data_IF_208173564044
#
_entry.id   IF_208173564044
#
_cell.length_a   1.000
_cell.length_b   1.000
_cell.length_c   1.000
_cell.angle_alpha   90.00
_cell.angle_beta   90.00
_cell.angle_gamma   90.00
#
_symmetry.space_group_name_H-M   'P 1'
#
loop_
_entity.id
_entity.type
_entity.pdbx_description
1 polymer ?
#
# COMPACT_ATOMS: atom_id res chain seq x y z
N UNK A 1 -42.51 -2.81 6.43
CA UNK A 1 -41.70 -4.18 5.73
C UNK A 1 -43.04 -5.14 5.29
N UNK A 2 -43.26 -5.78 4.10
CA UNK A 2 -44.35 -6.26 3.53
C UNK A 2 -44.10 -7.73 3.26
N UNK A 3 -45.44 -8.63 2.94
CA UNK A 3 -44.93 -10.02 2.82
C UNK A 3 -44.97 -9.95 1.13
N UNK A 4 -44.57 -11.37 0.65
CA UNK A 4 -44.97 -11.56 -0.91
C UNK A 4 -46.35 -11.19 -1.93
N UNK A 5 -47.18 -10.78 -0.77
CA UNK A 5 -48.45 -10.40 -1.51
C UNK A 5 -48.43 -8.61 -1.36
N UNK A 6 -47.52 -8.49 -0.67
CA UNK A 6 -47.67 -6.44 -0.51
C UNK A 6 -48.26 -6.08 0.77
N UNK A 7 -48.43 -7.19 1.16
CA UNK A 7 -49.50 -7.13 3.04
C UNK A 7 -48.81 -6.16 4.33
N UNK A 8 -48.73 -5.59 4.28
CA UNK A 8 -47.79 -4.97 5.44
C UNK A 8 -48.06 -5.46 6.80
N UNK A 9 -46.72 -6.13 7.03
CA UNK A 9 -46.73 -6.70 8.22
C UNK A 9 -45.89 -6.23 9.45
N UNK A 10 -45.09 -5.06 9.58
CA UNK A 10 -44.54 -4.41 10.15
C UNK A 10 -44.14 -2.89 9.59
N UNK A 11 -44.77 -1.63 10.59
CA UNK A 11 -43.79 -0.81 9.89
C UNK A 11 -43.23 0.34 11.52
N UNK A 12 -42.56 0.82 11.08
CA UNK A 12 -41.88 1.70 12.26
C UNK A 12 -41.58 2.92 12.33
N UNK A 13 -41.39 3.74 13.75
CA UNK A 13 -41.34 5.13 12.78
C UNK A 13 -40.05 5.80 13.64
N UNK A 14 -39.14 6.34 13.10
CA UNK A 14 -37.92 6.95 14.22
C UNK A 14 -37.51 7.99 14.26
N UNK A 15 -37.07 8.31 15.57
CA UNK A 15 -36.60 9.65 15.73
C UNK A 15 -35.08 10.05 14.95
N UNK A 16 -35.30 11.59 15.13
CA UNK A 16 -34.16 11.96 14.00
C UNK A 16 -32.57 11.05 14.81
N UNK A 17 -32.23 10.59 15.74
CA UNK A 17 -31.00 9.90 16.12
C UNK A 17 -31.30 8.09 16.09
N UNK A 18 -32.73 7.70 15.31
CA UNK A 18 -32.22 6.60 14.90
C UNK A 18 -33.20 5.59 16.07
N UNK A 19 -33.49 6.27 17.17
CA UNK A 19 -34.30 5.63 18.29
C UNK A 19 -35.79 5.05 17.45
N UNK A 20 -36.16 3.89 17.73
CA UNK A 20 -37.56 3.58 17.11
C UNK A 20 -38.62 3.98 18.39
N UNK A 21 -39.65 5.27 17.94
CA UNK A 21 -40.19 5.74 18.33
C UNK A 21 -42.00 4.67 18.50
N UNK A 22 -42.01 4.10 17.28
CA UNK A 22 -43.14 3.35 17.24
C UNK A 22 -42.71 1.92 16.97
N UNK A 23 -43.05 0.46 17.31
CA UNK A 23 -43.39 -0.46 16.74
C UNK A 23 -43.89 -1.43 16.30
N UNK A 24 -44.65 -0.90 15.30
CA UNK A 24 -46.25 -1.40 15.32
C UNK A 24 -46.30 -2.40 14.05
N UNK A 25 -46.85 -3.43 14.87
CA UNK A 25 -46.76 -5.00 14.35
C UNK A 25 -48.33 -5.30 13.84
N UNK A 26 -48.67 -5.36 12.32
CA UNK A 26 -49.91 -5.72 12.01
C UNK A 26 -49.98 -7.08 12.67
N UNK A 27 -48.79 -7.68 12.74
CA UNK A 27 -48.83 -9.34 12.58
C UNK A 27 -48.17 -10.11 14.18
N UNK A 28 -48.45 -10.49 15.07
CA UNK A 28 -46.96 -10.64 15.98
C UNK A 28 -45.94 -11.37 16.24
N UNK A 29 -46.11 -12.03 15.07
CA UNK A 29 -44.93 -13.02 14.95
C UNK A 29 -44.19 -12.43 13.83
N UNK A 30 -44.18 -11.22 13.16
CA UNK A 30 -43.59 -9.78 12.87
C UNK A 30 -42.11 -9.35 13.92
N UNK A 31 -41.06 -9.57 13.40
CA UNK A 31 -39.68 -9.62 14.13
C UNK A 31 -38.73 -8.69 12.79
N UNK A 32 -38.60 -6.90 13.52
CA UNK A 32 -37.61 -6.46 12.21
C UNK A 32 -36.76 -6.11 13.31
N UNK A 33 -35.50 -6.99 12.75
CA UNK A 33 -34.47 -6.34 14.08
C UNK A 33 -33.47 -5.27 12.99
N UNK A 34 -33.72 -5.28 12.10
CA UNK A 34 -32.93 -4.05 11.63
C UNK A 34 -33.60 -2.37 11.70
N UNK A 35 -32.44 -1.69 11.65
CA UNK A 35 -32.25 -0.25 12.03
C UNK A 35 -31.81 0.62 10.40
N UNK A 36 -31.62 1.62 10.87
CA UNK A 36 -30.83 2.65 10.41
C UNK A 36 -29.37 2.46 9.74
N UNK A 37 -28.99 2.59 8.30
CA UNK A 37 -28.32 2.04 7.73
C UNK A 37 -27.70 0.35 7.77
N UNK A 38 -29.05 -0.33 8.25
CA UNK A 38 -28.66 -1.63 8.58
C UNK A 38 -28.13 -2.32 9.60
N UNK A 39 -28.22 -1.36 11.13
CA UNK A 39 -27.40 -1.42 12.25
C UNK A 39 -28.40 -2.71 12.52
N UNK A 40 -27.89 -3.36 13.21
CA UNK A 40 -28.63 -4.52 14.10
C UNK A 40 -29.23 -4.05 15.84
N UNK A 41 -30.52 -4.18 15.60
CA UNK A 41 -31.03 -3.68 17.18
C UNK A 41 -30.74 -4.87 18.44
N UNK A 42 -29.89 -4.73 19.19
CA UNK A 42 -30.33 -5.88 20.59
C UNK A 42 -30.89 -4.86 21.36
N UNK A 43 -31.93 -6.07 22.17
CA UNK A 43 -33.49 -5.81 22.68
C UNK A 43 -32.79 -6.01 23.98
N UNK A 44 -31.41 -6.79 24.72
CA UNK A 44 -31.40 -6.89 25.94
C UNK A 44 -30.32 -5.37 26.60
N UNK A 45 -29.62 -4.75 25.28
CA UNK A 45 -29.09 -3.95 25.60
C UNK A 45 -29.66 -2.20 25.01
N UNK A 46 -30.42 -2.40 24.73
CA UNK A 46 -30.96 -1.51 23.63
C UNK A 46 -30.14 -0.28 22.76
N UNK A 47 -29.10 -0.89 23.01
CA UNK A 47 -27.69 -0.87 21.87
C UNK A 47 -28.28 -1.15 20.25
N UNK A 48 -27.50 -0.60 19.44
CA UNK A 48 -27.67 -0.69 17.88
C UNK A 48 -26.03 -1.29 17.45
N UNK A 49 -25.76 -2.71 17.00
CA UNK A 49 -24.59 -2.46 16.50
C UNK A 49 -24.51 -2.86 15.07
N UNK A 50 -23.46 -1.95 14.76
CA UNK A 50 -22.98 -1.62 13.77
C UNK A 50 -21.09 -1.81 13.76
N UNK A 51 -21.00 -2.96 13.14
CA UNK A 51 -20.08 -3.86 12.96
C UNK A 51 -19.04 -4.04 13.96
N UNK A 52 -18.17 -2.45 13.72
CA UNK A 52 -17.24 -2.52 14.69
C UNK A 52 -17.96 -2.06 15.89
N UNK A 53 -18.62 -1.50 16.36
CA UNK A 53 -19.48 -0.62 17.24
C UNK A 53 -20.16 -0.76 17.78
N UNK A 54 -21.00 -0.68 19.21
CA UNK A 54 -22.54 -0.39 19.28
C UNK A 54 -22.88 1.01 19.40
N UNK A 55 -23.80 1.76 18.77
CA UNK A 55 -24.67 2.85 18.77
C UNK A 55 -25.64 2.81 19.66
N UNK A 56 -25.35 4.36 20.44
CA UNK A 56 -27.07 4.04 21.70
C UNK A 56 -27.73 5.42 20.82
N UNK A 57 -29.16 5.01 20.46
CA UNK A 57 -29.46 5.85 19.72
C UNK A 57 -30.55 7.01 20.69
N UNK A 58 -30.35 7.03 22.03
CA UNK A 58 -30.98 7.90 22.59
C UNK A 58 -29.81 9.53 22.61
N UNK A 59 -28.77 8.93 22.77
CA UNK A 59 -27.47 9.91 23.12
C UNK A 59 -27.11 10.26 21.36
N UNK A 60 -27.44 9.31 20.75
CA UNK A 60 -26.99 10.04 18.86
C UNK A 60 -25.36 9.73 18.85
N UNK A 61 -24.97 8.34 19.55
CA UNK A 61 -23.08 8.71 19.94
C UNK A 61 -23.22 6.72 19.89
N UNK A 62 -21.77 6.58 19.44
CA UNK A 62 -21.52 5.49 19.67
C UNK A 62 -20.97 5.17 21.48
N UNK A 63 -21.09 4.34 21.87
CA UNK A 63 -20.11 3.87 23.14
C UNK A 63 -19.29 3.35 23.51
N UNK A 64 -18.35 2.62 22.28
CA UNK A 64 -16.82 2.62 22.32
C UNK A 64 -16.05 3.60 21.35
N UNK A 65 -15.17 4.12 21.67
CA UNK A 65 -14.39 4.83 20.59
C UNK A 65 -13.95 4.09 19.51
N UNK A 66 -13.83 4.56 18.43
CA UNK A 66 -13.94 4.39 17.13
C UNK A 66 -12.52 3.65 16.97
N UNK A 67 -11.72 2.45 16.46
CA UNK A 67 -10.67 1.48 16.51
C UNK A 67 -9.64 1.50 15.88
N UNK A 68 -10.40 2.56 14.83
CA UNK A 68 -9.10 3.36 14.08
C UNK A 68 -8.42 4.86 14.48
N UNK A 69 -8.72 5.14 16.11
CA UNK A 69 -8.63 6.04 16.88
C UNK A 69 -8.71 7.86 16.22
N UNK A 70 -7.73 8.77 15.95
CA UNK A 70 -7.52 10.07 15.31
C UNK A 70 -7.92 10.00 14.25
N UNK A 71 -7.31 8.78 13.27
CA UNK A 71 -7.82 8.59 11.94
C UNK A 71 -9.20 8.40 11.61
N UNK A 72 -10.24 8.32 12.33
CA UNK A 72 -11.33 8.80 12.21
C UNK A 72 -12.07 10.00 12.66
N UNK A 73 -11.26 10.73 13.25
CA UNK A 73 -11.56 11.99 13.15
C UNK A 73 -11.40 12.01 15.28
N UNK A 74 -11.22 13.62 15.20
CA UNK A 74 -11.15 13.86 16.82
C UNK A 74 -12.14 13.68 17.40
N UNK A 75 -13.24 13.21 17.47
CA UNK A 75 -14.28 12.94 18.20
C UNK A 75 -14.42 11.25 18.25
N UNK A 76 -14.07 10.68 19.08
CA UNK A 76 -13.87 9.04 18.96
C UNK A 76 -15.32 8.54 18.95
N UNK A 77 -16.31 9.31 19.55
CA UNK A 77 -17.39 8.80 19.44
C UNK A 77 -18.56 9.15 18.80
N UNK A 78 -18.52 10.04 17.86
CA UNK A 78 -19.71 10.42 16.86
C UNK A 78 -19.85 9.81 16.17
N UNK A 79 -21.12 9.93 16.42
CA UNK A 79 -22.04 9.43 15.00
C UNK A 79 -22.45 10.32 14.02
N UNK A 80 -22.36 9.59 12.62
CA UNK A 80 -22.63 11.08 11.76
C UNK A 80 -23.73 12.28 11.86
N UNK A 81 -23.01 13.11 11.71
CA UNK A 81 -23.60 14.36 11.97
C UNK A 81 -24.84 14.81 11.14
N UNK A 82 -24.41 13.75 9.67
CA UNK A 82 -26.17 14.10 8.42
C UNK A 82 -26.38 12.89 8.20
N UNK A 83 -27.66 12.25 8.83
CA UNK A 83 -27.98 10.86 9.06
C UNK A 83 -28.52 10.81 7.54
N UNK A 84 -28.96 11.79 6.98
CA UNK A 84 -29.97 11.85 5.42
C UNK A 84 -29.28 11.88 4.65
N UNK A 85 -27.79 12.38 4.54
CA UNK A 85 -27.43 12.06 3.24
C UNK A 85 -25.78 11.35 3.19
N UNK A 86 -25.17 10.98 4.23
CA UNK A 86 -23.78 10.46 4.83
C UNK A 86 -24.24 9.38 5.31
N UNK A 87 -23.39 7.71 4.46
CA UNK A 87 -23.62 6.43 4.93
C UNK A 87 -22.29 5.89 5.49
N UNK A 88 -22.11 5.45 6.73
CA UNK A 88 -20.85 4.62 7.24
C UNK A 88 -21.05 3.39 7.34
N UNK A 89 -20.71 2.53 6.66
CA UNK A 89 -21.20 1.12 6.71
C UNK A 89 -20.00 0.07 7.21
N UNK A 90 -18.85 0.72 7.60
CA UNK A 90 -17.94 -0.04 8.47
C UNK A 90 -18.05 0.37 9.97
N UNK A 91 -18.53 1.59 10.17
CA UNK A 91 -18.85 2.05 11.82
C UNK A 91 -16.94 2.90 11.95
N UNK A 92 -16.43 3.46 11.14
CA UNK A 92 -14.76 3.63 11.30
C UNK A 92 -15.02 4.95 10.23
N UNK A 93 -15.55 5.40 9.26
CA UNK A 93 -14.58 6.53 8.32
C UNK A 93 -16.43 7.65 7.79
N UNK A 94 -16.05 8.89 7.91
CA UNK A 94 -17.17 9.95 7.45
C UNK A 94 -16.81 9.47 6.00
N UNK A 95 -18.02 9.44 5.25
CA UNK A 95 -17.87 9.13 3.59
C UNK A 95 -18.09 10.83 2.90
N UNK A 96 -17.89 11.97 3.50
CA UNK A 96 -18.00 13.37 2.59
C UNK A 96 -17.30 14.39 3.15
N UNK A 97 -15.98 14.54 3.88
CA UNK A 97 -14.68 14.63 3.78
C UNK A 97 -13.84 14.44 2.74
N UNK A 98 -14.11 13.35 1.55
CA UNK A 98 -13.62 13.32 0.67
C UNK A 98 -13.69 14.05 -0.29
N UNK A 99 -13.89 15.56 -0.65
CA UNK A 99 -13.20 16.09 -2.08
C UNK A 99 -12.11 15.34 -2.57
N UNK A 100 -13.15 14.62 -3.47
CA UNK A 100 -12.04 13.15 -4.54
C UNK A 100 -10.54 13.68 -5.27
N UNK A 101 -9.66 14.50 -4.41
CA UNK A 101 -8.20 14.30 -4.96
C UNK A 101 -8.20 12.92 -4.86
N UNK A 102 -7.66 12.37 -6.13
CA UNK A 102 -7.35 10.80 -6.03
C UNK A 102 -7.02 10.42 -4.57
N UNK A 103 -6.80 9.35 -4.24
CA UNK A 103 -6.31 8.35 -2.94
C UNK A 103 -4.80 8.67 -2.98
N UNK A 104 -3.97 9.56 -1.98
CA UNK A 104 -2.77 10.11 -1.49
C UNK A 104 -2.17 8.82 -0.84
N UNK A 105 -0.74 8.47 -1.63
CA UNK A 105 -0.40 7.64 -0.84
C UNK A 105 1.42 8.15 -0.53
N UNK A 106 2.14 8.17 0.17
CA UNK A 106 3.58 8.38 0.74
C UNK A 106 4.48 7.52 -0.23
N UNK A 107 5.42 8.18 -0.57
CA UNK A 107 6.46 7.14 -1.77
C UNK A 107 6.69 5.70 -0.83
N UNK A 108 7.12 6.12 0.40
CA UNK A 108 7.28 4.59 1.19
C UNK A 108 6.51 3.69 0.90
N UNK A 109 4.82 3.91 1.28
CA UNK A 109 3.60 3.31 1.24
C UNK A 109 3.46 2.97 -0.21
N UNK A 110 3.61 3.48 -1.00
CA UNK A 110 3.53 3.09 -2.68
C UNK A 110 4.60 1.77 -2.99
N UNK A 111 5.54 2.18 -2.90
CA UNK A 111 6.69 1.36 -3.07
C UNK A 111 6.57 0.20 -2.15
N UNK A 112 6.52 0.14 -0.83
CA UNK A 112 5.96 -0.84 -0.16
C UNK A 112 4.71 -1.85 -0.62
N UNK A 113 3.34 -1.12 -0.88
CA UNK A 113 2.61 -1.81 -1.40
C UNK A 113 2.57 -2.43 -2.92
N UNK A 114 3.24 -1.68 -3.89
CA UNK A 114 4.11 -2.32 -4.92
C UNK A 114 4.59 -3.48 -5.01
N UNK A 115 5.80 -3.34 -3.88
CA UNK A 115 6.29 -4.74 -3.47
C UNK A 115 5.72 -5.93 -3.31
N UNK A 116 4.73 -5.60 -2.86
CA UNK A 116 4.19 -6.61 -1.86
C UNK A 116 2.99 -7.61 -2.75
N UNK A 117 2.40 -6.41 -3.79
CA UNK A 117 1.77 -7.00 -4.76
C UNK A 117 2.80 -7.45 -6.42
N UNK A 118 4.02 -7.25 -6.24
CA UNK A 118 4.97 -7.82 -7.06
C UNK A 118 5.24 -9.29 -6.59
N UNK A 119 5.82 -9.64 -5.26
CA UNK A 119 5.84 -10.43 -4.47
C UNK A 119 4.69 -11.55 -4.70
N UNK A 120 3.70 -11.53 -4.64
CA UNK A 120 2.88 -12.59 -4.77
C UNK A 120 2.06 -12.44 -6.50
N UNK A 121 2.72 -11.76 -7.67
CA UNK A 121 3.01 -11.94 -8.87
C UNK A 121 3.62 -12.51 -9.69
N UNK A 122 4.93 -12.31 -9.43
CA UNK A 122 6.05 -12.66 -9.98
C UNK A 122 5.86 -14.16 -10.17
N UNK A 123 6.86 -14.97 -10.97
CA UNK A 123 7.46 -16.25 -11.53
C UNK A 123 7.77 -16.57 -10.39
N UNK A 124 7.87 -17.79 -9.28
CA UNK A 124 9.06 -19.00 -8.78
C UNK A 124 10.44 -18.20 -9.20
N UNK A 125 10.66 -18.01 -10.55
CA UNK A 125 11.75 -18.38 -10.91
C UNK A 125 12.75 -16.87 -10.47
N UNK A 126 12.00 -15.84 -10.82
CA UNK A 126 12.12 -14.27 -10.90
C UNK A 126 12.31 -14.26 -9.08
N UNK A 127 11.19 -15.02 -8.38
CA UNK A 127 11.70 -15.03 -6.83
C UNK A 127 13.21 -15.27 -6.56
N UNK A 128 13.19 -16.55 -6.74
CA UNK A 128 14.78 -17.44 -6.88
C UNK A 128 15.87 -16.52 -6.98
N UNK A 129 15.66 -15.80 -8.18
CA UNK A 129 16.77 -14.40 -7.96
C UNK A 129 17.03 -14.06 -7.71
N UNK A 130 15.94 -12.96 -7.02
CA UNK A 130 15.91 -11.89 -6.02
C UNK A 130 16.19 -12.24 -4.54
N UNK A 131 15.88 -13.98 -4.56
CA UNK A 131 15.98 -14.00 -2.78
C UNK A 131 17.76 -14.46 -2.97
N UNK A 132 18.64 -15.23 -3.91
CA UNK A 132 19.76 -15.23 -4.22
C UNK A 132 20.53 -13.68 -3.81
N UNK A 133 19.93 -12.80 -4.76
CA UNK A 133 20.88 -11.07 -4.28
C UNK A 133 20.15 -10.92 -3.15
N UNK A 134 19.40 -10.84 -2.44
CA UNK A 134 18.93 -10.72 -0.94
C UNK A 134 19.44 -11.63 -0.11
N UNK A 135 19.94 -13.02 0.13
CA UNK A 135 19.90 -13.56 1.05
C UNK A 135 20.60 -13.47 2.25
N UNK A 136 21.78 -12.94 2.39
CA UNK A 136 22.19 -12.12 3.25
C UNK A 136 22.15 -10.59 3.60
N UNK A 137 20.59 -10.07 3.11
CA UNK A 137 19.41 -9.31 3.89
C UNK A 137 19.84 -9.20 5.45
N UNK A 138 19.56 -10.14 5.99
CA UNK A 138 19.58 -10.53 7.66
C UNK A 138 20.46 -9.52 8.32
N UNK A 139 21.41 -9.52 7.74
CA UNK A 139 23.01 -9.36 8.53
C UNK A 139 22.97 -7.37 8.36
N UNK A 140 22.16 -6.71 7.23
CA UNK A 140 22.26 -5.57 7.28
C UNK A 140 20.59 -4.73 7.88
N UNK A 141 19.49 -5.38 7.85
CA UNK A 141 18.36 -4.99 8.22
C UNK A 141 17.37 -5.84 8.69
N UNK A 142 17.74 -6.53 10.12
CA UNK A 142 17.45 -7.38 10.28
C UNK A 142 15.92 -7.09 11.00
N UNK A 143 15.93 -6.13 11.35
CA UNK A 143 14.23 -5.43 12.10
C UNK A 143 13.22 -5.78 10.85
N UNK A 144 13.50 -6.01 9.86
CA UNK A 144 12.56 -6.08 8.84
C UNK A 144 12.17 -7.57 8.51
N UNK A 145 13.00 -8.09 9.40
CA UNK A 145 12.53 -9.96 9.57
C UNK A 145 12.50 -10.41 10.23
N UNK A 146 11.61 -11.56 10.13
CA UNK A 146 11.04 -12.60 11.13
C UNK A 146 12.13 -13.18 12.17
N UNK A 147 12.36 -13.37 13.35
CA UNK A 147 13.13 -14.47 14.04
C UNK A 147 13.37 -15.62 13.88
N UNK A 148 12.70 -16.37 13.19
CA UNK A 148 12.92 -17.73 12.51
C UNK A 148 13.23 -17.89 10.92
N UNK A 149 13.01 -16.93 10.17
CA UNK A 149 13.54 -16.57 8.79
C UNK A 149 15.12 -15.87 9.00
N UNK A 150 15.35 -15.04 9.69
CA UNK A 150 16.84 -14.58 10.42
C UNK A 150 17.76 -15.85 10.72
N UNK A 151 16.89 -16.86 11.80
CA UNK A 151 17.67 -18.01 12.11
C UNK A 151 17.93 -19.26 10.51
N UNK A 152 17.35 -19.13 10.17
CA UNK A 152 17.18 -20.25 9.03
C UNK A 152 18.26 -19.44 8.07
N UNK A 153 18.36 -18.12 7.93
CA UNK A 153 19.15 -17.55 6.58
C UNK A 153 20.54 -17.61 7.65
N UNK A 154 20.50 -17.63 8.43
CA UNK A 154 21.98 -17.46 9.29
C UNK A 154 22.63 -19.16 9.70
N UNK A 155 21.78 -20.33 9.16
CA UNK A 155 22.40 -21.26 9.21
C UNK A 155 22.61 -22.41 8.27
N UNK A 156 21.88 -21.82 6.73
CA UNK A 156 22.13 -22.58 6.12
C UNK A 156 22.19 -21.85 4.78
N UNK A 157 22.80 -22.46 3.56
CA UNK A 157 23.60 -21.75 2.31
C UNK A 157 22.48 -21.47 1.41
N UNK A 158 22.39 -20.61 0.59
CA UNK A 158 21.42 -20.67 -0.58
C UNK A 158 21.25 -21.92 -1.65
N UNK A 159 22.70 -22.38 -1.57
CA UNK A 159 22.62 -23.83 -2.45
C UNK A 159 21.90 -25.40 -2.17
N UNK A 160 21.46 -24.93 -0.43
CA UNK A 160 20.60 -25.99 -0.06
C UNK A 160 19.03 -25.87 -0.22
N UNK A 161 18.49 -24.96 -0.96
CA UNK A 161 17.23 -24.17 -1.43
C UNK A 161 16.98 -25.30 -2.98
N UNK A 162 16.08 -26.24 -3.50
CA UNK A 162 15.92 -26.39 -4.53
C UNK A 162 14.78 -25.94 -5.02
N UNK A 163 13.63 -25.43 -4.21
CA UNK A 163 12.43 -24.96 -4.58
C UNK A 163 12.03 -23.48 -3.98
N UNK A 164 11.60 -22.84 -4.48
CA UNK A 164 11.08 -21.79 -4.23
C UNK A 164 9.49 -21.79 -2.84
N UNK A 165 10.27 -21.51 -1.53
CA UNK A 165 8.88 -21.74 -0.82
C UNK A 165 8.18 -19.76 0.09
N UNK A 166 7.17 -20.07 0.15
CA UNK A 166 6.85 -18.25 0.42
C UNK A 166 6.74 -17.62 1.71
N UNK A 167 7.41 -18.95 2.78
CA UNK A 167 8.56 -18.70 3.50
C UNK A 167 10.11 -17.22 3.45
N UNK A 168 9.97 -18.01 2.07
CA UNK A 168 11.20 -16.51 2.28
C UNK A 168 10.75 -15.21 1.14
N UNK A 169 9.23 -14.91 1.08
CA UNK A 169 8.61 -13.64 0.93
C UNK A 169 9.13 -12.21 1.32
N UNK A 170 9.24 -12.59 2.67
CA UNK A 170 9.79 -11.30 3.13
C UNK A 170 11.02 -10.72 2.63
N UNK A 171 12.03 -11.69 2.44
CA UNK A 171 13.51 -11.11 1.49
C UNK A 171 13.27 -11.37 0.34
N UNK A 172 11.94 -11.72 -0.35
CA UNK A 172 11.65 -11.05 -1.98
C UNK A 172 11.07 -9.70 -1.52
N UNK A 173 10.41 -9.65 -0.72
CA UNK A 173 9.89 -8.29 -0.67
C UNK A 173 10.90 -7.40 -0.44
N UNK A 174 11.62 -7.14 0.58
CA UNK A 174 12.66 -6.57 1.00
C UNK A 174 13.55 -5.88 -0.68
N UNK A 175 13.92 -7.36 -1.20
CA UNK A 175 14.91 -7.24 -2.14
C UNK A 175 13.74 -6.31 -3.40
N UNK A 176 12.76 -6.50 -3.80
CA UNK A 176 11.45 -5.58 -4.50
C UNK A 176 11.56 -4.03 -4.07
N UNK A 177 11.36 -3.91 -2.85
CA UNK A 177 11.61 -2.55 -1.78
C UNK A 177 12.80 -1.80 -2.27
N UNK A 178 13.98 -2.54 -2.24
CA UNK A 178 15.35 -2.03 -2.90
C UNK A 178 14.89 -1.47 -4.24
N UNK A 179 14.87 -2.76 -5.07
CA UNK A 179 14.88 -2.39 -6.41
C UNK A 179 13.58 -1.60 -7.05
N UNK A 180 12.72 -1.33 -6.13
CA UNK A 180 11.52 -0.37 -6.86
C UNK A 180 12.12 1.37 -5.73
N UNK A 181 12.94 1.25 -5.33
CA UNK A 181 13.27 2.29 -4.68
C UNK A 181 13.45 3.51 -5.62
N UNK A 182 14.48 3.20 -6.79
CA UNK A 182 14.78 3.88 -8.12
C UNK A 182 13.65 4.77 -8.63
N UNK A 183 12.44 3.91 -8.51
CA UNK A 183 11.38 4.22 -9.39
C UNK A 183 10.68 5.75 -9.33
N UNK A 184 9.96 6.58 -10.26
CA UNK A 184 9.59 7.88 -9.95
C UNK A 184 8.18 7.68 -9.36
N UNK A 185 7.80 8.67 -8.56
CA UNK A 185 6.43 8.70 -8.01
C UNK A 185 5.21 8.88 -8.47
N UNK A 186 5.47 9.65 -10.31
CA UNK A 186 4.48 9.37 -11.59
C UNK A 186 4.54 7.87 -11.98
N UNK A 187 5.72 7.36 -12.00
CA UNK A 187 5.66 5.75 -12.42
C UNK A 187 4.68 5.16 -11.46
N UNK A 188 4.86 5.14 -10.38
CA UNK A 188 4.23 4.39 -9.26
C UNK A 188 3.40 4.63 -9.02
N UNK A 189 2.55 6.13 -9.09
CA UNK A 189 1.49 6.72 -9.17
C UNK A 189 0.29 6.06 -10.79
N UNK A 190 1.04 6.08 -11.42
CA UNK A 190 0.25 5.37 -12.51
C UNK A 190 0.71 4.02 -12.37
N UNK A 191 1.40 3.35 -12.16
CA UNK A 191 1.11 1.51 -11.84
C UNK A 191 0.09 1.34 -11.06
N UNK A 192 0.37 1.86 -9.68
CA UNK A 192 -0.70 1.78 -8.48
C UNK A 192 -2.24 2.39 -8.72
N UNK A 193 -2.32 2.95 -9.70
CA UNK A 193 -3.96 3.37 -10.34
C UNK A 193 -4.17 2.04 -11.43
N UNK A 194 -3.64 1.92 -11.90
CA UNK A 194 -4.18 0.70 -12.76
C UNK A 194 -4.09 -0.73 -11.67
N UNK A 195 -3.22 -0.52 -11.22
CA UNK A 195 -3.87 -2.16 -9.81
C UNK A 195 -4.90 -1.99 -9.54
N UNK A 196 -5.07 -0.50 -8.88
CA UNK A 196 -6.04 -0.51 -7.77
C UNK A 196 -7.29 0.19 -8.60
N UNK A 197 -7.59 0.21 -9.80
CA UNK A 197 -8.23 1.16 -10.77
C UNK A 197 -9.15 2.24 -9.97
N UNK A 198 -8.31 3.21 -9.67
CA UNK A 198 -8.50 4.58 -8.81
C UNK A 198 -7.21 5.44 -8.87
N UNK A 199 -7.31 6.65 -9.24
CA UNK A 199 -6.52 7.52 -8.79
C UNK A 199 -5.96 7.90 -7.86
N UNK A 200 -4.55 6.87 -7.90
CA UNK A 200 -3.65 7.30 -7.32
C UNK A 200 -2.28 8.56 -7.26
N UNK A 201 -2.33 9.44 -6.33
CA UNK A 201 -1.08 10.66 -6.44
C UNK A 201 -0.33 10.05 -4.91
N UNK A 202 1.09 10.12 -5.60
CA UNK A 202 2.29 9.42 -4.82
C UNK A 202 2.90 10.63 -4.46
N UNK A 203 3.29 11.16 -3.08
CA UNK A 203 4.15 12.02 -2.78
C UNK A 203 5.17 12.04 -2.04
N UNK A 204 6.63 12.88 -1.76
CA UNK A 204 7.57 11.95 -1.26
C UNK A 204 8.92 12.40 -1.63
N UNK A 205 10.01 12.34 -1.07
CA UNK A 205 11.64 12.71 -1.75
C UNK A 205 11.64 11.66 -3.02
N UNK A 206 11.74 12.13 -3.91
CA UNK A 206 11.79 10.77 -5.04
C UNK A 206 13.54 10.17 -5.35
N UNK A 207 14.39 11.14 -4.86
CA UNK A 207 15.61 11.20 -4.70
C UNK A 207 16.58 10.47 -3.66
N UNK A 208 15.67 10.53 -2.70
CA UNK A 208 15.95 10.02 -1.35
C UNK A 208 17.68 9.58 -1.22
N UNK A 209 17.98 10.52 -0.81
CA UNK A 209 19.76 10.72 -1.14
C UNK A 209 20.49 9.67 -1.92
N UNK A 210 19.52 9.18 -2.82
CA UNK A 210 20.34 8.27 -3.99
C UNK A 210 21.41 9.98 -4.86
N UNK A 211 22.13 8.90 -5.48
CA UNK A 211 23.83 9.40 -5.94
C UNK A 211 23.65 9.68 -7.79
N UNK A 212 23.54 10.38 -8.55
CA UNK A 212 23.08 10.36 -9.93
C UNK A 212 24.46 9.33 -10.32
N UNK A 213 24.35 8.69 -10.96
CA UNK A 213 25.66 7.27 -12.06
C UNK A 213 26.07 8.49 -12.65
N UNK A 214 27.21 8.36 -12.93
CA UNK A 214 27.88 9.31 -13.42
C UNK A 214 27.43 8.43 -15.46
N UNK A 215 27.48 7.47 -15.51
CA UNK A 215 27.67 6.77 -16.91
C UNK A 215 25.62 7.19 -17.10
N UNK A 216 24.91 6.93 -16.72
CA UNK A 216 23.36 7.00 -17.80
C UNK A 216 22.52 8.68 -16.55
N UNK A 217 23.09 9.04 -15.63
CA UNK A 217 22.89 10.33 -15.06
C UNK A 217 20.97 9.98 -14.27
N UNK A 218 20.68 8.77 -14.08
CA UNK A 218 20.08 8.49 -13.27
C UNK A 218 19.90 8.57 -11.67
N UNK A 219 18.96 9.21 -10.73
CA UNK A 219 19.34 8.85 -9.39
C UNK A 219 19.56 7.33 -8.86
N UNK A 220 20.68 6.60 -8.73
CA UNK A 220 20.63 5.20 -8.56
C UNK A 220 21.04 4.66 -7.30
N UNK A 221 22.28 5.68 -7.66
CA UNK A 221 23.71 5.18 -6.54
C UNK A 221 23.44 5.54 -5.34
N UNK A 222 23.93 4.96 -4.14
CA UNK A 222 24.00 5.36 -2.59
C UNK A 222 24.91 6.04 -2.59
N UNK A 223 26.65 5.67 -2.94
CA UNK A 223 27.29 6.91 -2.44
C UNK A 223 28.03 7.39 -4.19
N UNK A 224 29.00 7.81 -4.19
CA UNK A 224 29.98 8.22 -4.96
C UNK A 224 31.24 7.47 -5.06
N UNK A 225 31.69 6.80 -6.15
CA UNK A 225 33.18 5.83 -6.50
C UNK A 225 33.64 5.57 -5.21
N UNK A 226 32.17 4.34 -4.97
CA UNK A 226 32.58 3.22 -4.32
C UNK A 226 32.09 2.10 -4.43
N UNK A 227 31.93 1.69 -6.09
CA UNK A 227 31.93 0.86 -6.69
C UNK A 227 30.29 0.19 -6.70
N UNK A 228 29.58 1.14 -6.26
CA UNK A 228 27.93 0.82 -6.36
C UNK A 228 27.70 0.61 -8.43
N UNK A 229 26.98 -0.65 -8.24
CA UNK A 229 26.32 -0.57 -9.58
C UNK A 229 25.15 -0.15 -9.92
N UNK A 230 25.31 0.47 -10.94
CA UNK A 230 24.27 0.95 -12.05
C UNK A 230 22.72 -0.23 -12.02
N UNK A 231 21.60 0.11 -11.41
CA UNK A 231 20.71 -0.97 -11.72
C UNK A 231 20.02 -0.75 -12.62
N UNK A 232 20.32 0.37 -13.71
CA UNK A 232 20.09 0.79 -14.90
C UNK A 232 20.94 0.89 -16.21
N UNK A 233 22.12 1.05 -15.74
CA UNK A 233 22.75 0.73 -17.22
C UNK A 233 24.17 -0.09 -16.73
N UNK A 234 23.87 -1.01 -15.67
CA UNK A 234 25.21 -1.91 -15.19
C UNK A 234 26.30 -1.35 -15.25
N UNK A 235 26.96 -0.14 -15.22
CA UNK A 235 27.87 0.82 -14.72
C UNK A 235 28.40 0.86 -13.46
N UNK A 236 29.74 -0.11 -12.86
CA UNK A 236 30.39 0.15 -11.67
C UNK A 236 31.27 1.44 -11.28
N UNK A 237 30.32 1.86 -10.63
CA UNK A 237 31.20 3.42 -10.59
C UNK A 237 32.23 2.99 -9.58
N UNK A 238 33.56 3.08 -10.26
CA UNK A 238 35.12 3.40 -10.17
C UNK A 238 35.77 4.26 -9.93
N UNK A 239 34.83 5.51 -9.75
CA UNK A 239 35.53 7.04 -10.06
C UNK A 239 36.49 7.33 -11.39
N UNK A 240 35.70 6.32 -12.64
CA UNK A 240 36.72 7.08 -13.78
C UNK A 240 35.72 7.64 -14.37
N UNK A 241 36.15 8.93 -15.12
CA UNK A 241 35.78 10.29 -15.89
C UNK A 241 35.66 9.78 -17.22
N UNK A 242 34.50 10.25 -17.99
CA UNK A 242 34.18 10.52 -19.55
C UNK A 242 35.06 9.41 -20.24
N UNK A 243 36.42 10.04 -21.01
CA UNK A 243 37.37 9.18 -21.73
C UNK A 243 38.22 8.29 -20.93
N UNK A 244 38.18 8.00 -19.49
CA UNK A 244 39.11 7.50 -18.92
C UNK A 244 38.88 6.19 -18.96
N UNK A 245 39.25 5.01 -19.42
CA UNK A 245 39.29 3.55 -19.61
C UNK A 245 39.04 3.05 -17.70
N UNK A 246 37.73 2.41 -17.78
CA UNK A 246 37.71 1.85 -16.61
C UNK A 246 38.25 0.23 -17.34
N UNK A 247 38.65 -0.55 -16.30
CA UNK A 247 38.86 -1.72 -16.28
C UNK A 247 38.58 -2.51 -15.88
N UNK A 248 37.23 -1.88 -14.91
CA UNK A 248 36.17 -3.15 -14.83
C UNK A 248 35.05 -3.03 -15.20
N UNK A 249 34.73 -2.07 -15.61
CA UNK A 249 33.72 -1.88 -16.90
C UNK A 249 34.26 -2.25 -18.39
N UNK A 250 35.39 -2.57 -18.74
CA UNK A 250 36.11 -2.78 -19.96
C UNK A 250 35.99 -1.58 -21.05
N UNK A 251 35.89 -0.56 -20.43
CA UNK A 251 35.15 0.50 -21.08
C UNK A 251 35.31 1.99 -20.86
N UNK A 252 35.47 2.99 -22.08
CA UNK A 252 35.73 4.30 -21.16
C UNK A 252 34.09 4.96 -20.64
N UNK A 253 33.65 5.83 -19.89
CA UNK A 253 32.37 6.36 -19.37
C UNK A 253 31.81 6.69 -20.84
N UNK A 254 32.13 7.31 -21.66
CA UNK A 254 31.96 8.21 -22.66
C UNK A 254 30.65 7.09 -23.14
N UNK A 255 32.12 6.34 -23.66
CA UNK A 255 31.78 5.16 -25.17
C UNK A 255 30.41 4.16 -24.20
N UNK A 256 30.67 3.74 -23.30
CA UNK A 256 29.52 3.07 -22.37
C UNK A 256 28.45 3.55 -22.72
N UNK A 257 28.29 4.88 -22.29
CA UNK A 257 27.18 5.77 -21.93
C UNK A 257 26.46 5.93 -23.55
N UNK A 258 27.18 6.03 -24.37
CA UNK A 258 26.90 6.00 -26.10
C UNK A 258 26.12 4.88 -26.73
N UNK A 259 26.52 3.78 -26.37
CA UNK A 259 25.89 1.99 -26.53
C UNK A 259 25.01 2.14 -25.48
N UNK A 260 24.79 2.53 -24.27
CA UNK A 260 23.42 2.09 -23.49
C UNK A 260 22.54 2.70 -23.98
N UNK A 261 22.38 4.14 -24.51
CA UNK A 261 21.85 5.07 -25.04
C UNK A 261 21.40 4.83 -26.62
N UNK A 262 22.32 4.20 -27.32
CA UNK A 262 21.58 3.66 -28.63
C UNK A 262 21.28 2.44 -28.39
N UNK A 263 20.92 1.76 -27.50
CA UNK A 263 20.42 0.40 -27.18
C UNK A 263 19.06 0.20 -26.27
N UNK A 264 18.80 1.71 -25.54
CA UNK A 264 17.74 2.27 -24.48
C UNK A 264 16.80 3.39 -25.45
N UNK A 265 15.84 3.29 -25.02
CA UNK A 265 15.11 4.79 -25.24
C UNK A 265 15.12 5.40 -24.22
N UNK A 266 16.00 6.27 -24.27
CA UNK A 266 16.32 7.57 -23.19
C UNK A 266 15.00 8.25 -22.47
N UNK A 267 13.81 8.19 -23.45
CA UNK A 267 12.50 8.69 -23.03
C UNK A 267 11.55 7.94 -22.53
N UNK A 268 11.59 6.75 -23.04
CA UNK A 268 11.27 5.60 -21.63
C UNK A 268 11.86 5.52 -20.26
N UNK A 269 12.99 5.36 -20.31
CA UNK A 269 13.50 5.72 -19.09
C UNK A 269 13.53 7.01 -18.08
N UNK A 270 13.21 7.91 -18.74
CA UNK A 270 13.01 8.94 -18.03
C UNK A 270 11.12 8.82 -17.46
N UNK A 271 10.48 7.92 -17.95
CA UNK A 271 9.05 7.94 -17.98
C UNK A 271 9.44 6.92 -16.50
N UNK A 272 9.86 6.16 -16.22
CA UNK A 272 10.03 4.93 -15.25
C UNK A 272 10.64 5.53 -14.08
N UNK A 273 12.02 6.03 -14.15
CA UNK A 273 13.45 6.56 -13.36
C UNK A 273 13.39 8.15 -13.31
N UNK A 274 14.29 8.45 -12.28
CA UNK A 274 14.57 9.78 -11.88
C UNK A 274 15.58 10.22 -12.85
N UNK A 275 15.71 11.02 -13.58
CA UNK A 275 16.61 11.70 -14.85
C UNK A 275 17.29 12.76 -13.88
N UNK A 276 18.28 13.19 -13.67
CA UNK A 276 19.28 14.09 -13.31
C UNK A 276 20.11 15.07 -14.50
N UNK A 277 19.33 16.19 -15.07
CA UNK A 277 20.00 16.85 -15.82
C UNK A 277 21.38 17.21 -15.54
N UNK A 278 22.06 16.85 -16.90
CA UNK A 278 23.27 16.86 -17.30
C UNK A 278 23.78 18.20 -16.08
#
# INVERSE_FOLDING_TARGET
MTDIHGNLLWYGEYTAWGRLKKDDRVYKVANQPFRRQNQYADRETGLHYNLMCYYEPEAGRFVNPDPIGLWGGKNLYTFNPNIVSWIDPLGLIKASEIKWKGFIMTRTEAIKFFSEYQTNSISNSEKMNILLDFWYSYESEPEHLNKELISYLSTHDFDDIEFYDDFFNPVVTLGLTYKNSILSNKFLAKKLSLLLSKEINVYGDEINQKVKCPCCHFYTLSSKSNYDICPICHWEDDGSNEEQYSAVNHNSLSEYRNIFFLEHDKTKLEEKYIFGKP
#
